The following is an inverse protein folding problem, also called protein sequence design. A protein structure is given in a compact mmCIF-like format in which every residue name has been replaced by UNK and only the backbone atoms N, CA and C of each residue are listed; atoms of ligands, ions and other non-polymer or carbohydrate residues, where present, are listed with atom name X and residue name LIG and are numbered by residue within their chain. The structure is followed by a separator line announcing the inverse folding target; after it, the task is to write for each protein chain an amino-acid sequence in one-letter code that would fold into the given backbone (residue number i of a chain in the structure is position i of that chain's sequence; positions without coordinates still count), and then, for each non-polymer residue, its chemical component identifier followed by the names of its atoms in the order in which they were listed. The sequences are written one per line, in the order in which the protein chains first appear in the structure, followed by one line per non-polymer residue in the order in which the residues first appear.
data_IF_817804868395
#
_entry.id   IF_817804868395
#
_cell.length_a   1.000
_cell.length_b   1.000
_cell.length_c   1.000
_cell.angle_alpha   90.00
_cell.angle_beta   90.00
_cell.angle_gamma   90.00
#
_symmetry.space_group_name_H-M   'P 1'
#
loop_
_entity.id
_entity.type
_entity.pdbx_description
1 polymer ?
#
# COMPACT_ATOMS: atom_id res chain seq x y z
N UNK A 1 -3.86 -18.39 24.57
CA UNK A 1 -4.06 -18.64 23.08
C UNK A 1 -5.39 -18.26 22.54
N UNK A 2 -6.52 -19.06 23.56
CA UNK A 2 -7.82 -18.94 23.02
C UNK A 2 -7.93 -17.62 22.22
N UNK A 3 -7.78 -16.05 23.10
CA UNK A 3 -8.16 -15.25 22.93
C UNK A 3 -7.23 -14.52 21.43
N UNK A 4 -5.53 -14.57 20.94
CA UNK A 4 -5.43 -14.51 19.97
C UNK A 4 -5.93 -15.32 18.74
N UNK A 5 -6.35 -16.31 19.12
CA UNK A 5 -6.86 -17.30 18.05
C UNK A 5 -8.50 -16.71 17.40
N UNK A 6 -8.91 -16.28 18.47
CA UNK A 6 -9.88 -15.70 18.36
C UNK A 6 -9.72 -14.15 17.55
N UNK A 7 -9.05 -13.12 17.87
CA UNK A 7 -8.73 -12.14 17.61
C UNK A 7 -8.17 -12.31 15.79
N UNK A 8 -7.46 -13.20 15.32
CA UNK A 8 -6.76 -13.65 14.72
C UNK A 8 -7.86 -14.13 13.40
N UNK A 9 -8.90 -14.73 13.68
CA UNK A 9 -9.97 -14.94 12.88
C UNK A 9 -10.38 -14.44 12.51
N UNK A 10 -11.14 -13.22 13.12
CA UNK A 10 -11.99 -12.30 13.56
C UNK A 10 -11.68 -11.45 11.96
N UNK A 11 -10.33 -11.40 11.37
CA UNK A 11 -9.65 -10.75 10.12
C UNK A 11 -9.55 -11.07 9.29
N UNK A 12 -9.05 -12.66 9.26
CA UNK A 12 -8.25 -13.30 8.03
C UNK A 12 -9.65 -14.28 7.71
N UNK A 13 -10.57 -14.23 8.78
CA UNK A 13 -11.33 -15.45 8.37
C UNK A 13 -11.26 -17.15 9.50
N UNK A 14 -12.70 -17.58 9.03
CA UNK A 14 -12.49 -19.09 9.81
C UNK A 14 -11.53 -20.07 9.38
N UNK A 15 -11.19 -21.09 10.01
CA UNK A 15 -10.01 -22.17 9.65
C UNK A 15 -8.56 -21.58 9.05
N UNK A 16 -8.54 -21.14 10.68
CA UNK A 16 -6.95 -20.78 10.56
C UNK A 16 -5.77 -21.92 10.85
N UNK A 17 -4.82 -21.56 10.23
CA UNK A 17 -3.57 -22.53 10.44
C UNK A 17 -2.55 -22.39 11.10
N UNK A 18 -1.49 -22.67 11.40
CA UNK A 18 -0.42 -22.49 12.37
C UNK A 18 -0.73 -21.00 12.76
N UNK A 19 -0.02 -20.49 13.66
CA UNK A 19 0.18 -18.90 14.43
C UNK A 19 1.71 -19.38 14.33
N UNK A 20 2.24 -18.08 13.54
CA UNK A 20 4.03 -17.88 13.83
C UNK A 20 3.91 -16.45 14.66
N UNK A 21 4.84 -16.14 15.51
CA UNK A 21 5.18 -14.73 16.10
C UNK A 21 6.13 -14.15 15.96
N UNK A 22 6.24 -13.49 15.74
CA UNK A 22 7.53 -12.39 15.20
C UNK A 22 7.26 -11.53 16.41
N UNK A 23 8.73 -11.01 16.79
CA UNK A 23 8.97 -10.59 18.20
C UNK A 23 10.51 -9.77 17.66
N UNK A 24 11.02 -8.31 18.17
CA UNK A 24 12.24 -7.98 18.00
C UNK A 24 13.29 -8.79 18.47
N UNK A 25 12.93 -9.26 19.72
CA UNK A 25 13.77 -9.93 20.35
C UNK A 25 13.34 -10.86 21.44
N UNK A 26 14.21 -12.03 21.30
CA UNK A 26 13.30 -12.90 22.17
C UNK A 26 13.77 -12.67 23.53
N UNK A 27 14.58 -12.04 23.91
CA UNK A 27 14.06 -11.49 25.28
C UNK A 27 13.50 -10.38 25.80
N UNK A 28 12.47 -9.72 24.86
CA UNK A 28 11.55 -8.59 24.99
C UNK A 28 10.42 -9.26 26.08
N UNK A 29 9.63 -8.09 26.34
CA UNK A 29 8.31 -8.34 27.17
C UNK A 29 7.51 -9.23 26.30
N UNK A 30 7.10 -9.01 24.93
CA UNK A 30 6.23 -10.01 24.24
C UNK A 30 6.39 -11.23 24.51
N UNK A 31 7.85 -11.64 23.88
CA UNK A 31 8.32 -13.25 23.53
C UNK A 31 8.19 -14.05 25.07
N UNK A 32 8.21 -12.73 26.37
CA UNK A 32 8.27 -13.58 27.66
C UNK A 32 6.50 -13.70 27.62
N UNK A 33 5.90 -12.46 27.56
CA UNK A 33 4.17 -13.03 27.68
C UNK A 33 3.58 -13.82 26.35
N UNK A 34 4.43 -14.17 25.43
CA UNK A 34 3.74 -15.23 24.53
C UNK A 34 4.32 -16.30 25.16
N UNK A 35 5.65 -16.85 25.85
CA UNK A 35 6.00 -17.56 26.42
C UNK A 35 5.35 -17.82 27.85
N UNK A 36 4.94 -17.47 28.73
CA UNK A 36 3.77 -17.52 29.59
C UNK A 36 2.41 -17.27 29.18
N UNK A 37 2.05 -17.36 28.61
CA UNK A 37 0.64 -17.64 27.53
C UNK A 37 0.95 -19.21 27.02
N UNK A 38 1.39 -20.26 27.19
CA UNK A 38 1.95 -21.84 26.53
C UNK A 38 2.87 -21.85 25.73
N UNK A 39 2.75 -20.19 24.41
CA UNK A 39 3.55 -20.32 23.15
C UNK A 39 4.83 -21.34 22.90
N UNK A 40 5.11 -22.35 22.47
CA UNK A 40 6.29 -23.16 22.34
C UNK A 40 7.73 -22.07 21.76
N UNK A 41 8.78 -21.99 21.92
CA UNK A 41 9.95 -20.93 21.61
C UNK A 41 9.51 -21.39 20.34
N UNK A 42 9.65 -22.73 19.88
CA UNK A 42 9.15 -22.97 18.12
C UNK A 42 8.64 -22.69 17.49
N UNK A 43 7.57 -21.33 17.67
CA UNK A 43 6.80 -20.76 17.27
C UNK A 43 7.10 -19.24 17.70
N UNK A 44 8.30 -18.75 17.92
CA UNK A 44 8.74 -17.23 17.72
C UNK A 44 10.34 -16.72 17.32
N UNK A 45 9.68 -16.10 16.21
CA UNK A 45 10.81 -15.61 15.63
C UNK A 45 11.20 -14.32 15.65
N UNK A 46 12.52 -13.75 14.87
CA UNK A 46 13.27 -12.57 15.10
C UNK A 46 13.15 -11.81 13.90
N UNK A 47 12.46 -12.48 13.00
CA UNK A 47 12.15 -11.79 11.34
C UNK A 47 10.98 -12.68 10.69
N UNK A 48 10.52 -11.39 10.15
CA UNK A 48 9.42 -12.32 8.72
C UNK A 48 9.47 -13.46 8.07
N UNK A 49 10.74 -12.72 7.39
CA UNK A 49 11.10 -13.97 6.47
C UNK A 49 11.20 -15.05 7.25
N UNK A 50 12.07 -15.04 8.64
CA UNK A 50 12.38 -16.48 9.42
C UNK A 50 10.84 -16.82 9.35
N UNK A 51 9.61 -16.71 9.62
CA UNK A 51 8.53 -17.02 10.41
C UNK A 51 7.98 -17.41 9.37
N UNK A 52 7.86 -16.88 7.48
CA UNK A 52 7.03 -17.06 6.75
C UNK A 52 7.42 -18.32 6.05
N UNK A 53 9.15 -18.56 5.75
CA UNK A 53 9.74 -19.49 5.64
C UNK A 53 8.95 -21.42 6.63
N UNK A 54 8.17 -21.06 7.63
CA UNK A 54 7.82 -22.06 8.21
C UNK A 54 6.06 -22.21 8.20
N UNK A 55 5.74 -20.88 7.52
CA UNK A 55 4.17 -21.46 7.21
C UNK A 55 4.17 -22.51 5.64
N UNK A 56 3.21 -22.57 5.48
CA UNK A 56 3.03 -23.74 4.28
C UNK A 56 1.24 -23.22 3.92
N UNK A 57 2.04 -23.65 2.36
CA UNK A 57 0.83 -22.75 1.50
C UNK A 57 -0.71 -23.64 1.74
N UNK A 58 -1.53 -22.93 1.07
CA UNK A 58 -2.87 -22.91 1.49
C UNK A 58 -3.52 -23.65 2.79
N UNK A 59 -2.81 -23.41 3.98
CA UNK A 59 -3.19 -23.64 5.42
C UNK A 59 -3.80 -22.24 6.32
N UNK A 60 -4.03 -21.43 5.15
CA UNK A 60 -4.47 -20.25 6.43
C UNK A 60 -3.21 -19.88 7.51
N UNK A 61 -2.17 -20.25 6.76
CA UNK A 61 -0.73 -20.03 8.46
C UNK A 61 -1.20 -18.22 8.34
N UNK A 62 -0.65 -17.59 9.55
CA UNK A 62 -1.22 -16.83 9.91
C UNK A 62 0.63 -16.25 10.92
N UNK A 63 1.41 -14.95 9.69
CA UNK A 63 2.47 -14.66 10.44
C UNK A 63 1.69 -13.36 11.43
N UNK A 64 2.26 -13.48 12.77
CA UNK A 64 1.97 -12.21 13.44
C UNK A 64 3.28 -11.83 14.25
N UNK A 65 3.06 -10.03 13.99
CA UNK A 65 3.97 -9.60 14.35
C UNK A 65 3.81 -8.72 15.36
N UNK A 66 5.01 -8.24 16.69
CA UNK A 66 4.42 -7.61 17.22
C UNK A 66 5.31 -6.32 17.50
N UNK A 67 4.46 -5.70 18.69
CA UNK A 67 5.21 -3.91 18.18
C UNK A 67 6.72 -3.83 18.08
N UNK A 68 7.14 -3.33 17.22
CA UNK A 68 8.72 -3.00 16.52
C UNK A 68 8.68 -2.64 15.49
N UNK A 69 10.33 -2.80 15.08
CA UNK A 69 10.76 -2.26 13.99
C UNK A 69 11.36 -3.87 13.48
N UNK A 70 11.21 -4.20 12.57
CA UNK A 70 11.77 -5.53 11.68
C UNK A 70 12.61 -5.40 10.53
N UNK A 71 13.83 -5.34 10.39
CA UNK A 71 14.59 -5.34 9.70
C UNK A 71 14.44 -6.43 8.30
N UNK A 72 14.30 -6.26 7.15
CA UNK A 72 14.64 -7.65 6.55
C UNK A 72 16.01 -6.93 5.52
N UNK A 73 16.84 -7.72 5.35
CA UNK A 73 17.91 -7.68 4.24
C UNK A 73 17.60 -7.76 3.09
N UNK A 74 16.51 -8.51 2.32
CA UNK A 74 16.26 -8.98 1.30
C UNK A 74 14.78 -8.95 0.91
N UNK A 75 14.32 -8.87 -0.32
CA UNK A 75 12.94 -9.13 -0.79
C UNK A 75 12.61 -10.12 -0.26
N UNK A 76 11.22 -10.18 0.85
CA UNK A 76 10.15 -11.59 0.92
C UNK A 76 9.63 -11.78 0.11
N UNK A 77 9.92 -12.80 -0.75
CA UNK A 77 8.93 -13.95 -1.98
C UNK A 77 7.96 -14.28 -1.39
N UNK A 78 6.74 -13.59 -0.90
CA UNK A 78 5.29 -14.15 -0.84
C UNK A 78 4.86 -15.41 -1.67
N UNK A 79 5.33 -16.28 -1.75
CA UNK A 79 4.56 -17.27 -3.08
C UNK A 79 4.04 -18.03 -2.83
N UNK A 80 3.92 -18.32 -0.92
CA UNK A 80 2.95 -19.70 -0.70
C UNK A 80 1.19 -18.67 -0.67
N UNK A 81 0.30 -19.36 -1.06
CA UNK A 81 -0.87 -19.01 -1.41
C UNK A 81 -1.23 -19.33 0.16
N UNK A 82 -2.36 -18.38 0.19
CA UNK A 82 -3.41 -18.34 1.76
C UNK A 82 -1.82 -18.19 3.05
N UNK A 83 -1.37 -17.96 2.97
CA UNK A 83 -0.63 -17.55 4.10
C UNK A 83 -0.83 -15.38 4.45
N UNK A 84 -0.65 -15.45 5.37
CA UNK A 84 -1.40 -14.33 5.84
C UNK A 84 -0.26 -13.25 6.72
N UNK A 85 -0.22 -11.96 6.52
CA UNK A 85 0.71 -10.80 7.60
C UNK A 85 -0.13 -10.55 8.50
N UNK A 86 -0.13 -10.10 9.83
CA UNK A 86 -0.91 -9.31 10.94
C UNK A 86 0.12 -8.71 11.55
N UNK A 87 -0.28 -7.56 11.75
CA UNK A 87 0.43 -6.82 13.20
C UNK A 87 -0.32 -6.62 14.07
N UNK A 88 0.31 -7.21 14.94
CA UNK A 88 -0.87 -6.99 16.46
C UNK A 88 -0.23 -5.67 17.41
N UNK A 89 0.20 -4.68 16.79
CA UNK A 89 -0.18 -3.48 17.65
C UNK A 89 -0.53 -2.49 17.49
N UNK A 90 -1.89 -2.46 16.34
CA UNK A 90 -3.02 -1.85 16.22
C UNK A 90 -2.73 -1.00 15.12
N UNK A 91 -4.08 0.05 15.01
CA UNK A 91 -4.03 0.69 13.78
C UNK A 91 -2.65 1.58 13.54
N UNK A 92 -2.05 1.40 12.54
CA UNK A 92 -0.39 2.54 11.78
C UNK A 92 -1.12 3.25 10.85
N UNK A 93 -0.92 4.71 11.79
CA UNK A 93 -0.59 5.94 10.72
C UNK A 93 0.97 6.17 10.67
N UNK A 94 1.04 6.91 9.42
CA UNK A 94 2.44 7.09 8.95
C UNK A 94 3.53 7.82 10.14
N UNK A 95 4.06 6.86 10.38
CA UNK A 95 5.50 7.42 11.09
C UNK A 95 6.59 7.27 10.48
N UNK A 96 7.77 7.01 11.26
CA UNK A 96 9.38 6.99 11.23
C UNK A 96 9.26 5.51 12.37
N UNK A 97 9.86 4.68 11.73
CA UNK A 97 10.33 3.32 11.74
C UNK A 97 10.97 3.65 13.42
N UNK A 98 11.38 4.76 13.90
CA UNK A 98 11.24 4.82 15.38
C UNK A 98 10.16 4.81 16.15
N UNK A 99 9.02 4.74 15.75
CA UNK A 99 7.65 5.19 16.07
C UNK A 99 6.85 3.96 16.79
N UNK A 100 7.30 3.34 17.48
CA UNK A 100 6.97 1.86 18.08
C UNK A 100 5.72 1.22 17.60
N UNK A 101 4.36 1.25 16.24
CA UNK A 101 3.65 0.24 16.29
C UNK A 101 4.28 -0.85 15.56
N UNK A 102 4.16 -1.57 14.10
CA UNK A 102 4.24 -2.73 13.95
C UNK A 102 5.10 -2.25 12.37
N UNK A 103 6.42 -2.35 12.46
CA UNK A 103 7.25 -1.61 10.63
C UNK A 103 7.90 -2.83 10.71
N UNK A 104 7.46 -3.24 8.98
CA UNK A 104 8.55 -4.17 8.50
C UNK A 104 9.36 -3.07 7.28
N UNK A 105 10.70 -3.44 7.24
CA UNK A 105 11.61 -1.87 6.42
C UNK A 105 12.72 -2.74 6.16
N UNK A 106 13.35 -2.43 5.16
CA UNK A 106 14.77 -2.49 4.64
C UNK A 106 15.39 -1.02 4.39
N UNK A 107 16.32 -1.57 5.64
CA UNK A 107 17.39 0.32 5.42
C UNK A 107 18.81 0.09 4.52
N UNK A 108 19.20 -1.10 4.16
CA UNK A 108 20.47 -1.70 3.55
C UNK A 108 20.26 -2.41 2.32
N UNK A 109 21.24 -1.96 0.84
CA UNK A 109 20.99 -2.58 -0.22
C UNK A 109 19.78 -2.19 -0.84
N UNK A 110 20.33 -2.49 -2.61
CA UNK A 110 19.25 -2.90 -3.75
C UNK A 110 18.32 -3.60 -3.29
N UNK A 111 17.16 -3.52 -2.63
CA UNK A 111 15.87 -4.06 -2.64
C UNK A 111 15.00 -3.88 -3.28
N UNK A 112 14.35 -4.57 -4.33
CA UNK A 112 13.47 -4.01 -5.32
C UNK A 112 12.29 -3.86 -4.35
N UNK A 113 11.62 -4.90 -3.83
CA UNK A 113 10.63 -5.14 -2.75
C UNK A 113 10.81 -5.27 -1.50
N UNK A 114 10.43 -4.83 -0.76
CA UNK A 114 10.22 -5.46 0.82
C UNK A 114 9.20 -6.75 1.04
N UNK A 115 8.41 -6.70 0.28
CA UNK A 115 7.69 -7.87 -0.20
C UNK A 115 7.50 -8.05 -1.66
N UNK A 116 7.54 -8.92 -2.68
CA UNK A 116 7.27 -9.53 -3.53
C UNK A 116 6.24 -10.83 -3.47
N UNK A 117 5.00 -10.03 -3.79
CA UNK A 117 3.97 -11.43 -3.48
C UNK A 117 3.36 -11.91 -5.09
N UNK A 118 3.62 -12.94 -4.96
CA UNK A 118 3.49 -14.08 -5.97
C UNK A 118 2.60 -14.97 -5.83
N UNK A 119 2.07 -14.91 -4.22
CA UNK A 119 0.89 -16.06 -3.66
C UNK A 119 -0.01 -15.34 -3.65
N UNK A 120 -1.34 -16.57 -4.08
CA UNK A 120 -2.25 -15.52 -4.11
C UNK A 120 -3.10 -16.03 -2.71
N UNK A 121 -4.93 -15.00 -2.67
CA UNK A 121 -5.60 -15.17 -1.56
C UNK A 121 -4.32 -14.93 -0.69
N UNK A 122 -3.46 -13.76 -0.51
CA UNK A 122 -2.53 -13.12 0.60
C UNK A 122 -3.76 -12.24 1.69
N UNK A 123 -3.36 -12.25 2.92
CA UNK A 123 -3.95 -10.84 3.52
C UNK A 123 -3.16 -10.05 4.69
N UNK A 124 -3.03 -9.08 4.45
CA UNK A 124 -2.74 -8.30 4.97
C UNK A 124 -2.45 -7.02 5.93
N UNK A 125 -2.84 -7.18 7.24
CA UNK A 125 -3.53 -6.45 8.27
C UNK A 125 -2.62 -5.81 9.49
N UNK A 126 -2.90 -4.34 9.82
CA UNK A 126 -2.71 -3.52 10.61
C UNK A 126 -0.97 -3.54 11.16
N UNK A 127 -0.17 -3.27 9.65
CA UNK A 127 1.49 -2.96 9.96
C UNK A 127 1.84 -1.76 8.82
N UNK A 128 3.09 -1.60 9.16
CA UNK A 128 3.47 -0.78 8.05
C UNK A 128 5.01 -1.46 7.30
N UNK A 129 4.83 -1.01 5.91
CA UNK A 129 6.00 -1.92 5.26
C UNK A 129 6.38 -0.52 4.64
N UNK A 130 7.82 -0.69 4.74
CA UNK A 130 8.39 0.47 4.38
C UNK A 130 10.18 0.18 3.45
N UNK A 131 10.08 0.29 2.44
CA UNK A 131 11.46 0.33 1.56
C UNK A 131 11.83 1.69 1.64
N UNK A 132 13.19 1.75 2.63
CA UNK A 132 14.08 3.16 2.96
C UNK A 132 15.22 2.82 2.34
N UNK A 133 15.36 1.87 1.52
CA UNK A 133 16.77 1.64 0.97
C UNK A 133 16.74 3.01 -0.28
N UNK A 134 18.10 3.58 0.04
CA UNK A 134 18.71 4.78 -1.48
C UNK A 134 19.10 4.15 -3.10
N UNK A 135 18.62 3.27 -3.78
CA UNK A 135 18.90 3.00 -4.90
C UNK A 135 18.08 3.44 -5.96
N UNK A 136 18.00 3.58 -7.11
CA UNK A 136 17.02 3.57 -8.12
C UNK A 136 16.14 2.13 -8.36
N UNK A 137 16.69 0.64 -7.98
CA UNK A 137 16.49 -0.16 -7.59
C UNK A 137 15.48 -0.24 -6.50
N UNK A 138 15.61 0.28 -5.74
CA UNK A 138 14.05 0.55 -4.54
C UNK A 138 13.32 0.80 -5.40
N UNK A 139 12.50 -0.37 -6.15
CA UNK A 139 10.84 -0.05 -6.45
C UNK A 139 9.59 0.19 -5.78
N UNK A 140 9.59 -0.64 -4.50
CA UNK A 140 8.35 0.23 -4.00
C UNK A 140 8.62 -0.76 -2.44
N UNK A 141 7.54 -0.84 -1.53
CA UNK A 141 7.01 -1.42 -0.28
C UNK A 141 6.95 -2.78 -0.92
N UNK A 142 5.91 -2.68 -1.26
CA UNK A 142 5.08 -3.64 -1.76
C UNK A 142 4.74 -4.10 -3.19
N UNK A 143 5.05 -4.98 -3.88
CA UNK A 143 4.54 -5.44 -5.49
C UNK A 143 3.29 -6.50 -5.09
N UNK A 144 2.12 -6.46 -5.67
CA UNK A 144 1.12 -7.51 -5.69
C UNK A 144 1.67 -7.78 -7.60
N UNK A 145 1.87 -8.91 -6.94
CA UNK A 145 1.79 -9.64 -8.60
C UNK A 145 1.03 -11.26 -8.74
N UNK A 146 -0.08 -11.57 -7.84
CA UNK A 146 -0.93 -11.94 -7.34
C UNK A 146 -2.49 -11.70 -7.27
N UNK A 147 -3.62 -12.36 -7.67
CA UNK A 147 -4.87 -12.04 -7.75
C UNK A 147 -5.47 -12.14 -5.87
N UNK A 148 -6.47 -12.04 -5.73
CA UNK A 148 -7.46 -11.85 -4.49
C UNK A 148 -6.45 -11.58 -3.47
N UNK A 149 -6.02 -10.74 -3.28
CA UNK A 149 -4.87 -10.33 -2.23
C UNK A 149 -5.90 -9.58 -1.19
N UNK A 150 -5.63 -9.04 -0.27
CA UNK A 150 -6.44 -8.39 0.88
C UNK A 150 -5.63 -7.35 1.57
N UNK A 151 -5.78 -6.05 1.74
CA UNK A 151 -4.54 -5.45 2.37
C UNK A 151 -5.74 -4.59 3.24
N UNK A 152 -5.72 -4.23 4.61
CA UNK A 152 -6.52 -3.90 5.47
C UNK A 152 -6.04 -2.85 6.55
N UNK A 153 -6.14 -1.55 6.69
CA UNK A 153 -5.21 -1.10 7.60
C UNK A 153 -3.23 -1.04 7.61
N UNK A 154 -2.97 -0.66 6.45
CA UNK A 154 -2.08 -0.97 6.31
C UNK A 154 -1.21 0.16 5.48
N UNK A 155 0.02 0.31 6.03
CA UNK A 155 1.03 1.63 5.71
C UNK A 155 1.51 1.07 4.83
N UNK A 156 1.97 1.85 3.46
CA UNK A 156 2.86 1.26 2.38
C UNK A 156 3.71 2.50 2.16
N UNK A 157 5.25 2.60 2.57
CA UNK A 157 5.81 3.96 2.39
C UNK A 157 7.07 3.60 1.30
N UNK A 158 7.24 4.09 0.32
CA UNK A 158 8.70 3.89 -0.76
C UNK A 158 8.92 5.51 -1.00
N UNK A 159 10.03 5.50 -1.69
CA UNK A 159 10.35 6.95 -2.31
C UNK A 159 10.89 7.50 -0.78
N UNK A 160 11.50 7.05 0.12
CA UNK A 160 12.10 7.76 1.43
C UNK A 160 13.14 8.52 1.10
N UNK A 161 14.11 7.79 0.58
CA UNK A 161 15.30 8.64 0.03
C UNK A 161 15.35 9.23 -1.58
N UNK A 162 16.39 10.06 -1.53
CA UNK A 162 16.60 11.12 -2.35
C UNK A 162 16.97 10.55 -3.94
N UNK A 163 18.15 9.65 -3.40
CA UNK A 163 17.64 8.62 -5.16
C UNK A 163 16.46 8.35 -5.65
N UNK A 164 15.46 7.39 -4.49
CA UNK A 164 14.54 6.58 -4.68
C UNK A 164 13.19 8.13 -5.00
N UNK A 165 13.28 9.07 -4.40
CA UNK A 165 12.29 9.90 -4.84
C UNK A 165 12.49 11.15 -6.49
N UNK A 166 13.84 10.81 -6.26
CA UNK A 166 14.30 11.06 -7.99
C UNK A 166 14.21 10.00 -9.27
N UNK A 167 13.64 9.05 -8.80
CA UNK A 167 13.54 8.42 -9.79
C UNK A 167 12.18 7.89 -9.80
N UNK A 168 11.72 7.93 -11.54
CA UNK A 168 10.42 7.82 -12.13
C UNK A 168 9.92 6.91 -12.06
N UNK A 169 10.62 5.43 -11.91
CA UNK A 169 10.13 4.26 -11.68
C UNK A 169 9.76 3.80 -10.26
N UNK A 170 10.51 4.14 -9.09
CA UNK A 170 10.06 3.57 -8.18
C UNK A 170 8.36 4.42 -7.31
N UNK A 171 7.84 3.92 -6.28
CA UNK A 171 6.53 4.11 -5.85
C UNK A 171 6.94 3.56 -4.58
N UNK A 172 5.74 3.61 -3.75
CA UNK A 172 5.16 2.90 -2.69
C UNK A 172 4.26 1.63 -2.61
N UNK A 173 3.65 1.20 -3.79
CA UNK A 173 2.57 0.47 -4.63
C UNK A 173 2.53 -0.35 -5.52
N UNK A 174 3.10 -1.29 -6.03
CA UNK A 174 2.83 -1.51 -7.23
C UNK A 174 2.24 -2.45 -7.74
N UNK A 175 1.69 -2.41 -8.40
CA UNK A 175 0.21 -3.14 -9.26
C UNK A 175 0.60 -3.74 -10.20
N UNK A 176 1.45 -5.39 -10.71
CA UNK A 176 1.93 -5.68 -11.60
C UNK A 176 0.54 -6.84 -12.17
N UNK A 177 1.34 -7.51 -13.65
CA UNK A 177 0.46 -8.07 -14.57
C UNK A 177 -0.54 -9.21 -13.85
N UNK A 178 -0.01 -10.13 -12.93
CA UNK A 178 -0.91 -10.79 -11.93
C UNK A 178 -1.54 -10.47 -10.83
N UNK A 179 -1.61 -9.13 -11.09
CA UNK A 179 -2.20 -8.16 -9.36
C UNK A 179 -3.75 -8.11 -9.65
N UNK A 180 -4.42 -9.10 -9.92
CA UNK A 180 -6.01 -8.84 -10.27
C UNK A 180 -6.77 -9.39 -8.36
N UNK A 181 -7.72 -8.45 -8.52
CA UNK A 181 -8.81 -8.30 -7.42
C UNK A 181 -8.10 -8.06 -6.19
N UNK A 182 -6.84 -7.54 -6.29
CA UNK A 182 -6.55 -6.88 -5.00
C UNK A 182 -7.58 -5.56 -4.13
N UNK A 183 -7.57 -5.93 -3.27
CA UNK A 183 -8.18 -4.91 -2.67
C UNK A 183 -7.78 -4.11 -0.86
N UNK A 184 -7.63 -2.46 -1.35
CA UNK A 184 -7.11 -2.22 -0.63
C UNK A 184 -7.76 -1.63 0.11
N UNK A 185 -8.12 -1.62 1.90
CA UNK A 185 -9.12 -0.57 2.74
C UNK A 185 -8.54 -0.17 3.91
N UNK A 186 -8.92 0.66 3.74
CA UNK A 186 -8.53 2.23 4.93
C UNK A 186 -7.05 2.48 5.20
N UNK A 187 -6.12 1.66 3.95
CA UNK A 187 -4.43 2.02 4.16
C UNK A 187 -4.39 3.46 4.01
N UNK A 188 -3.42 3.51 4.52
CA UNK A 188 -2.34 4.80 3.68
C UNK A 188 -0.96 4.29 2.81
N UNK A 189 -0.80 5.33 1.68
CA UNK A 189 0.09 5.07 0.73
C UNK A 189 1.31 5.84 0.58
N UNK A 190 2.22 5.65 0.46
CA UNK A 190 3.38 7.01 0.20
C UNK A 190 3.66 7.86 1.20
N UNK A 191 4.13 8.72 1.08
CA UNK A 191 4.71 9.75 2.32
C UNK A 191 4.93 10.98 1.68
N UNK A 192 4.98 12.09 3.20
CA UNK A 192 4.29 13.15 2.70
C UNK A 192 5.87 13.96 4.10
N UNK A 193 7.15 13.35 4.18
CA UNK A 193 7.69 13.96 5.50
C UNK A 193 9.39 13.30 4.65
N UNK A 194 9.56 12.79 4.20
CA UNK A 194 10.99 12.26 4.29
C UNK A 194 11.63 13.19 3.00
N UNK A 195 12.04 12.32 1.75
CA UNK A 195 12.05 12.96 0.68
C UNK A 195 11.28 13.87 -0.35
N UNK A 196 11.65 14.69 -0.98
CA UNK A 196 11.06 15.35 -2.00
C UNK A 196 10.77 14.54 -3.51
N UNK A 197 9.66 14.24 -3.71
CA UNK A 197 9.58 13.20 -5.05
C UNK A 197 9.99 14.43 -6.35
N UNK A 198 10.97 14.37 -7.33
CA UNK A 198 10.86 14.83 -8.79
C UNK A 198 11.10 13.70 -10.11
N UNK A 199 10.47 12.89 -9.37
CA UNK A 199 10.86 12.02 -11.04
C UNK A 199 9.76 12.33 -11.59
N UNK A 200 9.91 12.86 -13.06
CA UNK A 200 8.96 12.73 -13.61
C UNK A 200 8.19 11.39 -14.45
N UNK A 201 6.61 11.34 -14.15
CA UNK A 201 5.96 10.82 -14.92
C UNK A 201 5.74 9.31 -14.04
N UNK A 202 6.71 9.60 -12.38
CA UNK A 202 6.56 8.91 -11.42
C UNK A 202 5.46 8.76 -10.67
N UNK A 203 4.76 7.83 -10.02
CA UNK A 203 3.69 7.71 -9.37
C UNK A 203 4.00 6.94 -7.78
N UNK A 204 2.82 7.52 -6.80
CA UNK A 204 3.06 6.79 -5.55
C UNK A 204 2.90 5.37 -5.51
N UNK A 205 1.40 4.61 -6.27
CA UNK A 205 1.19 3.82 -6.84
C UNK A 205 1.55 3.37 -8.24
N UNK A 206 2.36 2.63 -8.37
CA UNK A 206 2.35 2.62 -9.70
C UNK A 206 1.80 1.12 -10.36
N UNK A 207 1.30 1.13 -11.62
CA UNK A 207 1.05 -0.16 -12.22
C UNK A 207 2.20 -0.07 -13.19
N UNK A 208 2.55 -1.42 -13.01
CA UNK A 208 4.28 -1.94 -13.34
C UNK A 208 4.00 -2.76 -14.26
N UNK A 209 2.68 -3.65 -14.51
CA UNK A 209 2.30 -4.54 -15.05
C UNK A 209 1.40 -4.29 -16.86
N UNK A 210 1.14 -5.64 -17.00
CA UNK A 210 0.11 -5.24 -18.30
C UNK A 210 -1.32 -5.83 -17.72
N UNK A 211 -2.30 -5.03 -17.70
CA UNK A 211 -3.71 -5.48 -17.58
C UNK A 211 -4.11 -5.91 -16.12
N UNK A 212 -3.63 -5.76 -14.82
CA UNK A 212 -4.13 -5.92 -13.40
C UNK A 212 -5.59 -5.38 -13.80
N UNK A 213 -6.49 -6.04 -13.19
CA UNK A 213 -8.15 -5.71 -13.45
C UNK A 213 -8.87 -5.71 -11.72
N UNK A 214 -10.21 -5.60 -11.54
CA UNK A 214 -11.18 -5.81 -10.48
C UNK A 214 -10.74 -5.33 -9.23
N UNK A 215 -9.41 -4.51 -9.06
CA UNK A 215 -8.77 -3.95 -7.68
C UNK A 215 -9.34 -2.86 -7.26
N UNK A 216 -9.90 -2.38 -6.00
CA UNK A 216 -10.64 -1.38 -5.47
C UNK A 216 -9.65 -0.71 -3.87
N UNK A 217 -9.87 0.61 -4.46
CA UNK A 217 -8.78 1.01 -2.96
C UNK A 217 -10.36 1.65 -2.27
N UNK A 218 -10.45 1.52 -0.86
CA UNK A 218 -11.58 2.11 -0.12
C UNK A 218 -10.74 2.72 1.03
N UNK A 219 -11.37 4.01 1.16
CA UNK A 219 -10.86 4.92 2.63
C UNK A 219 -9.44 5.09 2.60
N UNK A 220 -8.81 4.93 1.36
CA UNK A 220 -7.26 4.92 1.25
C UNK A 220 -6.98 5.96 1.24
N UNK A 221 -5.57 6.91 1.78
CA UNK A 221 -5.23 7.92 1.85
C UNK A 221 -3.79 7.72 1.08
N UNK A 222 -3.76 8.48 -0.26
CA UNK A 222 -2.77 8.30 -0.66
C UNK A 222 -1.98 9.88 -0.42
N UNK A 223 -0.59 9.91 -0.35
CA UNK A 223 -0.12 10.75 0.00
C UNK A 223 1.39 10.99 -0.46
N UNK A 224 1.83 12.24 -0.96
CA UNK A 224 2.95 12.32 -1.90
C UNK A 224 3.55 13.51 -1.34
N UNK A 225 4.45 13.95 -1.51
CA UNK A 225 5.41 15.49 -1.09
C UNK A 225 6.28 15.69 -2.37
N UNK A 226 6.43 16.63 -3.65
CA UNK A 226 6.95 16.29 -4.96
C UNK A 226 6.76 17.80 -5.23
N UNK A 227 7.98 17.82 -5.97
CA UNK A 227 8.30 19.26 -6.84
C UNK A 227 8.36 19.61 -7.99
N UNK A 228 7.75 18.24 -8.62
CA UNK A 228 7.91 18.55 -10.07
C UNK A 228 6.62 18.11 -10.67
N UNK A 229 6.05 18.98 -11.53
CA UNK A 229 4.27 18.91 -11.87
C UNK A 229 4.65 17.71 -12.69
N UNK A 230 5.21 16.88 -12.93
CA UNK A 230 4.90 16.07 -13.90
C UNK A 230 5.02 14.72 -12.89
N UNK A 231 5.13 14.48 -11.58
CA UNK A 231 4.71 13.72 -10.60
C UNK A 231 3.03 13.35 -10.39
N UNK A 232 2.64 11.92 -10.38
CA UNK A 232 1.42 12.22 -9.96
C UNK A 232 1.44 11.36 -8.82
N UNK A 233 0.12 10.88 -8.51
CA UNK A 233 -0.49 10.10 -7.04
C UNK A 233 0.04 8.95 -7.73
N UNK A 234 -0.73 8.36 -8.98
CA UNK A 234 -1.11 7.16 -9.98
C UNK A 234 -0.47 7.01 -11.23
N UNK A 235 0.37 6.54 -11.34
CA UNK A 235 1.44 6.53 -12.22
C UNK A 235 1.06 5.14 -13.40
N UNK A 236 0.73 5.05 -14.33
CA UNK A 236 0.68 3.82 -15.31
C UNK A 236 1.90 3.63 -16.20
N UNK A 237 2.71 2.48 -15.97
CA UNK A 237 4.04 2.75 -16.52
C UNK A 237 3.93 2.40 -18.14
N UNK A 238 2.75 1.50 -18.60
CA UNK A 238 2.79 0.96 -19.68
C UNK A 238 1.28 1.36 -20.47
N UNK A 239 0.91 1.10 -21.75
CA UNK A 239 -0.05 1.27 -22.51
C UNK A 239 -1.62 0.42 -22.07
N UNK A 240 -1.20 -0.62 -21.47
CA UNK A 240 -2.15 -1.72 -21.40
C UNK A 240 -1.80 -1.99 -19.48
N UNK A 241 -1.53 -1.18 -18.79
CA UNK A 241 -1.05 -0.81 -17.40
C UNK A 241 -2.00 -1.30 -16.64
N UNK A 242 -3.17 -0.74 -16.56
CA UNK A 242 -4.48 -1.02 -15.87
C UNK A 242 -5.63 -1.55 -16.97
N UNK A 243 -6.27 -2.94 -16.52
CA UNK A 243 -6.94 -3.33 -17.00
C UNK A 243 -8.78 -3.02 -16.46
N UNK A 244 -9.75 -3.83 -16.63
CA UNK A 244 -11.04 -3.47 -16.22
C UNK A 244 -11.31 -3.33 -14.89
N UNK A 245 -12.01 -3.10 -14.30
CA UNK A 245 -13.16 -2.64 -13.02
C UNK A 245 -12.37 -1.96 -11.72
N UNK A 246 -10.86 -1.32 -12.50
CA UNK A 246 -10.81 -0.43 -11.26
C UNK A 246 -11.09 0.50 -10.31
N UNK A 247 -11.37 0.48 -9.28
CA UNK A 247 -12.51 1.69 -7.93
C UNK A 247 -11.72 2.33 -7.20
N UNK A 248 -11.44 3.40 -6.93
CA UNK A 248 -11.14 4.20 -5.87
C UNK A 248 -12.62 5.11 -5.36
N UNK A 249 -12.59 4.44 -3.74
CA UNK A 249 -14.22 4.62 -3.46
C UNK A 249 -13.52 5.90 -1.99
N UNK A 250 -13.93 6.45 -1.53
CA UNK A 250 -13.56 7.28 -0.51
C UNK A 250 -12.21 7.37 -0.28
N UNK A 251 -11.56 7.65 -1.23
CA UNK A 251 -10.10 7.77 -1.08
C UNK A 251 -9.70 9.57 -1.27
N UNK A 252 -8.38 9.73 -0.61
CA UNK A 252 -8.16 10.84 -0.54
C UNK A 252 -6.80 11.08 -1.36
N UNK A 253 -6.04 12.22 -2.29
CA UNK A 253 -5.18 12.02 -3.04
C UNK A 253 -4.59 13.34 -2.53
N UNK A 254 -3.72 13.58 -2.11
CA UNK A 254 -2.66 14.64 -1.02
C UNK A 254 -1.71 14.51 -1.49
N UNK A 255 -1.05 15.84 -2.52
CA UNK A 255 0.30 16.33 -2.58
C UNK A 255 0.30 17.53 -1.80
N UNK A 256 1.51 17.46 -1.04
CA UNK A 256 2.13 18.35 0.16
C UNK A 256 3.23 18.98 -1.08
N UNK A 257 3.04 19.73 -1.49
CA UNK A 257 4.28 20.68 -2.31
C UNK A 257 4.90 21.58 -1.64
N UNK A 258 6.45 21.54 -1.83
CA UNK A 258 7.32 22.61 -0.67
C UNK A 258 7.38 23.62 -1.98
N UNK A 259 6.95 23.77 -2.95
CA UNK A 259 6.87 24.27 -3.85
C UNK A 259 5.86 24.92 -4.76
N UNK A 260 5.93 26.51 -4.65
CA UNK A 260 4.78 26.93 -5.79
C UNK A 260 4.34 26.07 -6.63
N UNK A 261 4.85 25.42 -6.99
CA UNK A 261 4.21 24.42 -8.17
C UNK A 261 3.04 23.60 -7.72
N UNK A 262 1.59 23.39 -8.55
CA UNK A 262 0.90 22.84 -8.49
C UNK A 262 1.17 20.99 -9.06
N UNK A 263 0.98 20.12 -8.89
CA UNK A 263 0.78 18.43 -9.85
C UNK A 263 -0.19 18.52 -10.65
N UNK A 264 0.50 18.95 -12.20
CA UNK A 264 -0.44 18.53 -12.72
C UNK A 264 -1.71 17.55 -12.79
N UNK A 265 -1.57 16.23 -12.51
CA UNK A 265 -2.71 15.41 -11.91
C UNK A 265 -2.42 14.40 -11.31
N UNK A 266 -3.76 13.86 -10.83
CA UNK A 266 -3.78 12.84 -10.14
C UNK A 266 -3.18 11.12 -10.33
N UNK A 267 -3.66 11.33 -11.60
CA UNK A 267 -3.59 9.85 -12.61
C UNK A 267 -2.53 9.95 -14.32
N UNK A 268 -1.46 9.44 -14.22
CA UNK A 268 -0.52 10.00 -15.41
C UNK A 268 -1.08 8.10 -16.17
N UNK A 269 -1.14 8.23 -17.29
CA UNK A 269 -0.69 7.39 -18.36
C UNK A 269 0.31 7.71 -19.62
N UNK A 270 0.57 7.01 -20.10
CA UNK A 270 1.44 7.26 -21.49
C UNK A 270 0.17 6.98 -22.75
N UNK A 271 0.38 8.05 -23.42
CA UNK A 271 -0.62 9.00 -24.10
C UNK A 271 -1.28 8.69 -25.45
N UNK A 272 -0.97 7.00 -26.05
CA UNK A 272 -1.15 6.20 -26.81
C UNK A 272 -2.21 4.89 -26.92
N UNK A 273 -2.30 4.53 -25.81
CA UNK A 273 -2.81 3.23 -25.72
C UNK A 273 -4.36 2.72 -24.48
N UNK A 274 -4.44 1.66 -24.67
CA UNK A 274 -5.50 1.34 -23.96
C UNK A 274 -5.45 0.86 -22.49
N UNK A 275 -5.54 1.80 -21.54
CA UNK A 275 -5.82 1.78 -20.31
C UNK A 275 -7.40 1.84 -20.22
N UNK A 276 -7.95 0.67 -19.63
CA UNK A 276 -9.33 0.83 -19.09
C UNK A 276 -10.48 2.09 -18.25
N UNK A 277 -11.34 2.01 -17.91
CA UNK A 277 -11.77 2.85 -17.12
C UNK A 277 -11.51 2.89 -15.86
N UNK A 278 -11.06 4.27 -14.95
CA UNK A 278 -10.69 4.06 -14.08
C UNK A 278 -12.29 4.81 -13.16
N UNK A 279 -12.90 4.08 -12.28
CA UNK A 279 -14.20 4.52 -11.05
C UNK A 279 -13.54 5.49 -9.84
N UNK A 280 -14.00 6.91 -9.65
CA UNK A 280 -14.04 7.76 -8.90
C UNK A 280 -15.34 7.66 -8.01
N UNK A 281 -15.31 6.93 -6.81
CA UNK A 281 -16.72 7.08 -5.87
C UNK A 281 -15.88 8.02 -4.70
N UNK A 282 -16.95 9.57 -4.63
CA UNK A 282 -16.36 10.07 -3.19
C UNK A 282 -15.51 10.34 -2.75
N UNK A 283 -13.80 10.52 -3.88
CA UNK A 283 -12.90 10.82 -4.10
C UNK A 283 -12.25 12.51 -3.76
N UNK A 284 -11.45 12.55 -3.14
CA UNK A 284 -11.08 14.15 -3.63
C UNK A 284 -9.68 14.53 -3.64
N UNK A 285 -9.09 15.74 -4.62
CA UNK A 285 -7.29 15.49 -4.80
C UNK A 285 -7.37 17.09 -3.91
N UNK A 286 -5.92 16.87 -3.84
CA UNK A 286 -5.68 18.09 -3.03
C UNK A 286 -3.99 18.51 -3.28
N UNK A 287 -3.71 19.29 -4.24
CA UNK A 287 -2.18 19.90 -4.59
C UNK A 287 -2.09 19.25 -6.14
N UNK A 288 -3.50 18.60 -6.87
CA UNK A 288 -3.32 18.79 -7.99
C UNK A 288 -4.19 19.86 -8.83
N UNK A 289 -3.75 19.89 -10.05
CA UNK A 289 -4.37 20.79 -10.99
C UNK A 289 -5.73 20.03 -11.53
N UNK A 290 -5.98 19.20 -11.66
CA UNK A 290 -6.61 18.21 -12.53
C UNK A 290 -6.44 16.48 -11.94
N UNK A 291 -7.54 15.23 -12.48
CA UNK A 291 -7.28 14.40 -12.41
C UNK A 291 -6.86 13.73 -13.16
N UNK A 292 -6.14 14.25 -14.82
CA UNK A 292 -5.94 13.40 -15.35
C UNK A 292 -5.54 14.52 -16.44
N UNK A 293 -4.19 14.02 -17.51
CA UNK A 293 -3.81 14.73 -18.19
C UNK A 293 -4.14 14.71 -19.71
N UNK A 294 -4.93 13.89 -19.80
CA UNK A 294 -5.45 13.43 -21.36
C UNK A 294 -6.61 14.17 -21.54
N UNK A 295 -7.28 14.17 -22.95
CA UNK A 295 -8.98 14.62 -22.97
C UNK A 295 -9.64 13.32 -22.77
N UNK A 296 -9.16 12.64 -22.33
CA UNK A 296 -9.55 10.79 -21.77
C UNK A 296 -10.82 10.28 -21.27
N UNK A 297 -11.72 10.22 -21.69
CA UNK A 297 -13.11 9.24 -21.49
C UNK A 297 -12.85 7.99 -20.44
N UNK A 298 -11.48 8.09 -19.27
CA UNK A 298 -10.98 6.90 -18.99
C UNK A 298 -11.12 7.26 -16.85
N UNK A 299 -11.56 8.49 -16.44
CA UNK A 299 -11.80 8.35 -15.23
C UNK A 299 -13.06 8.77 -15.43
N UNK A 300 -13.90 8.53 -14.59
CA UNK A 300 -15.52 8.23 -14.60
C UNK A 300 -15.67 8.46 -13.02
N UNK A 301 -16.30 9.27 -12.26
CA UNK A 301 -16.56 9.88 -11.61
C UNK A 301 -18.04 10.06 -10.91
N UNK A 302 -18.61 9.85 -9.75
CA UNK A 302 -19.94 10.24 -8.84
C UNK A 302 -19.93 11.83 -8.56
N UNK A 303 -18.65 12.56 -8.53
CA UNK A 303 -18.20 14.17 -8.06
C UNK A 303 -18.43 14.57 -9.54
N UNK A 304 -18.03 16.11 -9.46
CA UNK A 304 -18.15 16.94 -10.37
C UNK A 304 -16.59 17.14 -10.07
N UNK A 305 -16.09 16.27 -11.27
CA UNK A 305 -14.67 16.19 -11.53
C UNK A 305 -14.69 17.88 -13.00
N UNK A 306 -13.85 18.95 -12.00
CA UNK A 306 -13.55 19.68 -12.58
C UNK A 306 -12.32 19.62 -13.07
N UNK A 307 -11.98 19.82 -14.56
CA UNK A 307 -11.27 19.30 -15.26
C UNK A 307 -10.35 20.46 -15.43
N UNK A 308 -11.19 21.71 -15.05
CA UNK A 308 -9.87 22.94 -14.64
C UNK A 308 -9.85 23.38 -12.88
N UNK A 309 -8.82 23.24 -12.23
CA UNK A 309 -8.82 23.63 -10.83
C UNK A 309 -9.31 22.74 -9.74
N UNK A 310 -8.35 22.19 -9.30
CA UNK A 310 -8.36 21.14 -8.15
C UNK A 310 -9.62 21.60 -7.06
N UNK A 311 -10.70 21.23 -6.72
CA UNK A 311 -11.93 21.30 -6.22
C UNK A 311 -11.74 22.86 -5.30
N UNK A 312 -12.43 23.84 -5.76
CA UNK A 312 -12.95 24.33 -4.72
C UNK A 312 -14.18 23.36 -4.28
N UNK A 313 -14.21 23.02 -2.85
CA UNK A 313 -15.42 21.96 -2.58
C UNK A 313 -16.53 23.23 -2.91
N UNK A 314 -17.17 22.30 -3.56
CA UNK A 314 -18.82 22.57 -3.78
C UNK A 314 -19.22 22.55 -2.61
N UNK A 315 -19.66 23.37 -1.55
CA UNK A 315 -19.95 22.52 -0.40
C UNK A 315 -22.00 22.23 -1.00
N UNK A 316 -22.25 21.26 -0.61
CA UNK A 316 -23.16 19.78 -1.13
C UNK A 316 -24.14 20.95 0.02
N UNK A 317 -24.53 22.05 -0.45
CA UNK A 317 -26.38 22.64 0.08
C UNK A 317 -26.87 21.40 0.08
N UNK A 318 -26.89 20.72 1.46
CA UNK A 318 -28.17 20.32 1.93
C UNK A 318 -29.68 21.41 1.94
N UNK A 319 -29.87 21.69 0.77
CA UNK A 319 -31.12 21.92 0.32
C UNK A 319 -32.06 20.37 -0.10
N UNK A 320 -32.42 19.99 1.86
CA UNK A 320 -33.38 19.37 1.72
C UNK A 320 -34.52 19.97 1.23
N UNK A 321 -35.14 20.11 -0.16
CA UNK A 321 -36.19 20.72 -1.22
C UNK A 321 -37.49 19.73 -0.34
N UNK A 322 -37.88 20.37 0.88
CA UNK A 322 -39.19 19.92 1.52
C UNK A 322 -40.17 20.04 0.46
N UNK A 323 -40.87 19.07 -0.33
CA UNK A 323 -41.71 19.42 -1.16
C UNK A 323 -42.75 18.62 0.12
N UNK A 324 -43.64 19.45 0.65
CA UNK A 324 -45.15 19.53 0.67
C UNK A 324 -46.63 19.11 -0.64
#
# INVERSE_FOLDING_TARGET
MREIKSYVAQRVGPGIGKLHFVVSDRTNAYAALLSGSGIGQGSIYTSVSTAYSMAVASRNDVICVYPGAYAETASIDWSKANTHLMGMGGIHSLGDYYEPNVVLYTATAAVDYVIDLTGANFQCHDIAIQNAGNSATNYAAVKVNKYGSYFKNVSLMGQMEATTAATAVCGALYIHTDGHTAIFEDCVIGQDVWSVRSGANGGVIRFSGSQPNDGQFRRCTIKSISSTATCAAVAVASGTGIGRGWEFRDCRFLNFSDAATQMNQVFYGPTTTAWWPVHLHNCYSQGYDRWTDETSYRIFGTMPIADDGGGQAIALDETVAGAG
#
